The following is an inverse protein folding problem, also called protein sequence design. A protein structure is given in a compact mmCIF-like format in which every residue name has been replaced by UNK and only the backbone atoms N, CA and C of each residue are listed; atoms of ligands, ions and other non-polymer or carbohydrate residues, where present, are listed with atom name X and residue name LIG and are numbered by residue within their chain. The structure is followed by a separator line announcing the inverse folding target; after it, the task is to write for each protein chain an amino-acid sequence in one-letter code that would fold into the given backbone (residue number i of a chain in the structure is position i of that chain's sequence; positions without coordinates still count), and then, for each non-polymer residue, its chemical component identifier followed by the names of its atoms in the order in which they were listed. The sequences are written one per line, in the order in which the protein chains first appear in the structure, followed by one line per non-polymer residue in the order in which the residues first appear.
data_IF_076812029267
#
_entry.id   IF_076812029267
#
_cell.length_a   1.000
_cell.length_b   1.000
_cell.length_c   1.000
_cell.angle_alpha   90.00
_cell.angle_beta   90.00
_cell.angle_gamma   90.00
#
_symmetry.space_group_name_H-M   'P 1'
#
loop_
_entity.id
_entity.type
_entity.pdbx_description
1 polymer ?
#
# COMPACT_ATOMS: atom_id res chain seq x y z
N UNK A 1 1.93 22.80 20.56
CA UNK A 1 3.07 21.84 20.22
C UNK A 1 2.92 21.06 19.49
N UNK A 2 2.59 20.78 17.78
CA UNK A 2 2.01 19.77 17.16
C UNK A 2 2.96 18.53 17.23
N UNK A 3 2.74 16.91 17.64
CA UNK A 3 3.12 16.09 17.77
C UNK A 3 3.31 14.91 16.37
N UNK A 4 3.86 14.17 16.41
CA UNK A 4 4.04 13.14 15.08
C UNK A 4 2.54 12.19 15.24
N UNK A 5 2.49 12.04 16.46
CA UNK A 5 1.58 10.92 16.46
C UNK A 5 -0.40 12.00 16.79
N UNK A 6 0.14 13.24 16.67
CA UNK A 6 -1.32 14.08 16.19
C UNK A 6 -1.61 14.25 14.95
N UNK A 7 -0.57 14.20 14.50
CA UNK A 7 -0.76 14.29 12.86
C UNK A 7 -1.30 13.08 12.25
N UNK A 8 -0.48 11.71 12.88
CA UNK A 8 -1.01 10.48 12.54
C UNK A 8 -2.51 10.55 13.09
N UNK A 9 -3.33 10.68 13.73
CA UNK A 9 -4.27 10.57 14.25
C UNK A 9 -5.34 11.42 13.50
N UNK A 10 -4.85 12.41 12.98
CA UNK A 10 -5.42 13.80 11.98
C UNK A 10 -5.60 13.24 10.62
N UNK A 11 -4.43 12.45 10.56
CA UNK A 11 -4.34 12.03 8.91
C UNK A 11 -5.41 10.51 8.78
N UNK A 12 -5.34 9.62 9.84
CA UNK A 12 -6.07 8.52 10.13
C UNK A 12 -7.57 9.05 9.83
N UNK A 13 -8.10 10.00 10.87
CA UNK A 13 -9.86 9.93 11.27
C UNK A 13 -10.47 11.43 10.90
N UNK A 14 -9.72 12.29 10.26
CA UNK A 14 -10.06 13.41 9.39
C UNK A 14 -9.74 12.75 7.70
N UNK A 15 -8.51 12.46 7.36
CA UNK A 15 -8.18 12.68 5.99
C UNK A 15 -9.07 11.42 5.64
N UNK A 16 -8.59 10.12 5.84
CA UNK A 16 -9.10 8.80 6.10
C UNK A 16 -10.30 8.37 5.91
N UNK A 17 -10.65 9.42 7.31
CA UNK A 17 -12.38 8.97 7.86
C UNK A 17 -11.93 7.97 8.72
N UNK A 18 -11.55 7.17 8.58
CA UNK A 18 -11.09 5.63 9.21
C UNK A 18 -12.18 5.94 10.79
N UNK A 19 -12.87 4.52 10.95
CA UNK A 19 -13.75 4.47 11.98
C UNK A 19 -13.14 2.55 12.86
N UNK A 20 -13.80 2.16 14.25
CA UNK A 20 -13.29 1.58 14.98
C UNK A 20 -13.96 0.35 13.87
N UNK A 21 -12.88 -0.65 14.32
CA UNK A 21 -13.09 -2.18 13.57
C UNK A 21 -13.00 -2.00 11.73
N UNK A 22 -12.64 -1.18 10.88
CA UNK A 22 -11.87 -1.00 10.15
C UNK A 22 -10.97 -1.40 10.25
N UNK A 23 -10.52 -2.30 8.80
CA UNK A 23 -9.22 -2.58 8.80
C UNK A 23 -8.12 -1.80 7.64
N UNK A 24 -7.19 -0.90 8.15
CA UNK A 24 -6.09 -0.31 7.74
C UNK A 24 -5.16 -0.95 7.01
N UNK A 25 -4.48 -0.69 5.67
CA UNK A 25 -3.31 -1.02 5.76
C UNK A 25 -2.28 -0.21 4.80
N UNK A 26 -1.45 0.22 5.50
CA UNK A 26 -0.13 1.29 5.41
C UNK A 26 0.70 0.39 4.54
N UNK A 27 1.21 1.52 3.34
CA UNK A 27 2.43 0.42 2.65
C UNK A 27 3.08 1.75 1.85
N UNK A 28 4.12 0.91 1.46
CA UNK A 28 5.63 1.70 0.79
C UNK A 28 6.39 1.14 0.35
N UNK A 29 6.99 2.16 -1.23
CA UNK A 29 8.06 0.80 -1.47
C UNK A 29 9.28 1.00 -1.17
N UNK A 30 10.15 0.13 -1.15
CA UNK A 30 11.74 0.34 -0.61
C UNK A 30 12.56 0.60 -1.75
N UNK A 31 13.85 1.20 -2.04
CA UNK A 31 14.67 1.20 -3.06
C UNK A 31 15.11 -0.31 -3.14
N UNK A 32 14.75 -0.59 -4.43
CA UNK A 32 15.49 -2.09 -5.08
C UNK A 32 17.13 -2.33 -4.98
N UNK A 33 17.43 -3.30 -4.09
CA UNK A 33 18.30 -3.77 -4.55
C UNK A 33 19.51 -3.78 -5.93
N UNK A 34 19.20 -3.26 -6.98
CA UNK A 34 19.80 -3.06 -8.27
C UNK A 34 19.50 -2.09 -8.60
N UNK A 35 19.31 -0.72 -7.99
CA UNK A 35 19.16 0.43 -8.44
C UNK A 35 20.42 1.48 -7.89
N UNK A 36 20.76 1.95 -8.51
CA UNK A 36 22.02 3.10 -8.83
C UNK A 36 21.78 3.86 -7.40
N UNK A 37 22.72 3.82 -6.65
CA UNK A 37 22.44 5.35 -5.24
C UNK A 37 21.66 6.50 -6.08
N UNK A 38 21.56 7.33 -5.65
CA UNK A 38 20.78 8.59 -5.79
C UNK A 38 20.78 9.58 -4.39
N UNK A 39 21.01 10.84 -5.07
CA UNK A 39 20.94 12.05 -3.89
C UNK A 39 19.47 11.57 -3.19
N UNK A 40 18.72 11.10 -3.81
CA UNK A 40 16.94 10.72 -2.96
C UNK A 40 17.03 9.89 -1.98
N UNK A 41 18.11 8.92 -1.83
CA UNK A 41 18.12 7.98 -1.29
C UNK A 41 17.26 7.63 0.24
N UNK A 42 18.42 8.96 0.75
CA UNK A 42 18.35 9.61 2.68
C UNK A 42 16.22 9.61 2.73
N UNK A 43 16.15 10.59 1.53
CA UNK A 43 14.32 11.28 1.40
C UNK A 43 13.77 9.74 1.55
N UNK A 44 13.39 8.95 0.35
CA UNK A 44 12.92 7.60 0.31
C UNK A 44 12.92 6.71 1.52
N UNK A 45 14.24 6.52 2.52
CA UNK A 45 14.58 5.78 3.88
C UNK A 45 13.36 6.25 4.81
N UNK A 46 14.03 8.01 4.78
CA UNK A 46 12.69 8.10 5.93
C UNK A 46 11.18 8.55 5.36
N UNK A 47 10.99 8.27 4.37
CA UNK A 47 9.72 8.05 3.90
C UNK A 47 8.51 6.59 4.01
N UNK A 48 10.15 5.74 3.72
CA UNK A 48 9.77 4.58 4.17
C UNK A 48 9.39 4.07 6.01
N UNK A 49 10.57 4.68 6.00
CA UNK A 49 9.85 5.20 8.16
C UNK A 49 8.77 5.97 8.50
N UNK A 50 8.38 6.52 7.89
CA UNK A 50 7.44 7.30 8.32
C UNK A 50 6.14 6.70 8.25
N UNK A 51 5.83 5.81 6.64
CA UNK A 51 5.21 5.09 6.62
C UNK A 51 4.86 3.67 7.13
N UNK A 52 6.10 3.17 8.10
CA UNK A 52 6.39 2.06 9.45
C UNK A 52 5.38 2.88 10.36
N UNK A 53 5.75 3.93 10.45
CA UNK A 53 5.58 4.55 11.98
C UNK A 53 3.88 4.63 11.97
N UNK A 54 3.59 5.79 11.07
CA UNK A 54 1.96 5.56 10.90
C UNK A 54 1.35 4.32 11.02
N UNK A 55 1.57 3.20 10.33
CA UNK A 55 1.20 1.68 10.66
C UNK A 55 1.45 1.20 11.96
N UNK A 56 2.42 1.96 12.84
CA UNK A 56 2.49 1.02 13.96
C UNK A 56 1.57 2.01 15.21
N UNK A 57 1.40 3.57 15.07
CA UNK A 57 0.54 4.19 15.08
C UNK A 57 -0.92 4.27 15.18
N UNK A 58 -1.14 3.19 13.94
CA UNK A 58 -2.57 2.84 13.49
C UNK A 58 -3.14 1.48 13.93
N UNK A 59 -1.86 0.60 13.94
CA UNK A 59 -2.20 -0.74 14.88
C UNK A 59 -2.25 -0.35 16.63
N UNK A 60 -1.36 0.40 17.10
CA UNK A 60 -1.83 0.31 18.39
C UNK A 60 -2.98 1.18 18.85
N UNK A 61 -3.78 2.14 17.76
CA UNK A 61 -4.64 2.98 18.42
C UNK A 61 -6.02 2.54 17.64
N UNK A 62 -5.87 1.78 16.43
CA UNK A 62 -7.27 0.75 16.06
C UNK A 62 -7.43 -0.10 15.98
N UNK A 63 -6.21 -1.23 16.34
CA UNK A 63 -6.30 -2.48 16.61
C UNK A 63 -6.11 -3.54 15.46
N UNK A 64 -6.29 -2.84 14.10
CA UNK A 64 -6.49 -3.72 12.97
C UNK A 64 -5.89 -3.23 11.67
N UNK A 65 -4.60 -2.65 12.18
CA UNK A 65 -3.66 -2.05 11.11
C UNK A 65 -2.59 -3.38 10.84
N UNK A 66 -1.88 -2.98 9.37
CA UNK A 66 -0.96 -3.57 8.64
C UNK A 66 0.22 -3.39 8.24
N UNK A 67 0.99 -3.25 7.98
CA UNK A 67 1.95 -2.79 6.81
C UNK A 67 2.62 -3.56 5.93
N UNK A 68 2.81 -3.24 4.58
CA UNK A 68 3.59 -3.77 3.66
C UNK A 68 4.66 -2.83 2.83
N UNK A 69 5.49 -3.62 2.53
CA UNK A 69 6.87 -2.63 2.00
C UNK A 69 6.76 -3.66 0.91
N UNK A 70 7.07 -3.00 -0.13
CA UNK A 70 7.25 -3.85 -1.53
C UNK A 70 9.02 -2.80 -2.43
N UNK A 71 9.75 -3.81 -3.18
CA UNK A 71 10.49 -2.89 -3.73
C UNK A 71 9.90 -2.24 -5.21
N UNK A 72 10.69 -0.92 -4.81
CA UNK A 72 9.68 0.32 -5.98
C UNK A 72 9.73 -0.62 -7.63
N UNK A 73 8.74 -0.08 -8.06
CA UNK A 73 8.76 -0.82 -9.36
C UNK A 73 9.45 -0.12 -10.53
N UNK A 74 9.98 -0.90 -11.48
CA UNK A 74 10.84 -0.57 -12.41
C UNK A 74 10.59 0.74 -12.77
N UNK A 75 9.15 0.80 -13.38
CA UNK A 75 8.39 2.11 -14.37
C UNK A 75 7.53 2.84 -13.42
N UNK A 76 7.63 3.95 -13.69
CA UNK A 76 6.49 5.25 -13.20
C UNK A 76 5.23 4.24 -13.99
N UNK A 77 4.21 4.44 -13.00
CA UNK A 77 2.37 4.32 -13.42
C UNK A 77 2.83 2.66 -13.55
N UNK A 78 3.98 1.33 -12.96
CA UNK A 78 3.79 0.42 -13.20
C UNK A 78 2.50 -0.15 -11.51
N UNK A 79 1.89 -1.10 -12.27
CA UNK A 79 1.02 -1.65 -10.97
C UNK A 79 1.87 -2.45 -9.94
N UNK A 80 1.17 -2.18 -8.22
CA UNK A 80 1.87 -2.65 -7.17
C UNK A 80 1.73 -4.56 -7.37
N UNK A 81 2.36 -4.53 -6.79
CA UNK A 81 2.71 -6.31 -7.03
C UNK A 81 1.27 -6.64 -6.34
N UNK A 82 1.03 -8.12 -6.52
CA UNK A 82 -0.33 -8.84 -6.37
C UNK A 82 -0.43 -9.14 -4.68
N UNK A 83 0.76 -9.28 -4.34
CA UNK A 83 0.56 -9.11 -2.40
C UNK A 83 0.33 -7.92 -2.14
N UNK A 84 0.33 -6.94 -2.75
CA UNK A 84 -0.35 -5.31 -1.74
C UNK A 84 -1.58 -5.76 -2.27
N UNK A 85 -2.65 -6.19 -3.54
CA UNK A 85 -3.54 -6.38 -3.43
C UNK A 85 -4.14 -7.59 -2.80
N UNK A 86 -3.22 -8.52 -2.78
CA UNK A 86 -3.87 -9.53 -1.40
C UNK A 86 -4.47 -8.90 -0.08
N UNK A 87 -3.12 -7.59 0.41
CA UNK A 87 -3.59 -7.20 1.42
C UNK A 87 -4.67 -6.64 1.71
N UNK A 88 -5.31 -5.67 0.51
CA UNK A 88 -6.15 -4.97 0.52
C UNK A 88 -7.48 -5.33 -0.01
N UNK A 89 -7.55 -6.69 -0.71
CA UNK A 89 -8.32 -6.89 -0.52
C UNK A 89 -8.89 -8.41 -0.41
N UNK A 90 -8.07 -9.05 0.52
CA UNK A 90 -7.46 -10.47 0.80
C UNK A 90 -7.71 -11.51 -0.39
N UNK A 91 -7.43 -12.71 0.22
CA UNK A 91 -6.74 -13.68 -0.75
C UNK A 91 -8.40 -14.39 -1.40
N UNK A 92 -9.59 -14.48 -0.88
CA UNK A 92 -10.58 -14.76 -1.58
C UNK A 92 -10.70 -14.02 -2.45
N UNK A 93 -10.52 -12.70 -2.52
CA UNK A 93 -11.08 -11.96 -3.56
C UNK A 93 -9.91 -11.92 -4.75
N UNK A 94 -8.74 -11.86 -4.61
CA UNK A 94 -7.72 -11.96 -5.55
C UNK A 94 -7.81 -13.29 -6.33
N UNK A 95 -7.73 -14.70 -5.39
CA UNK A 95 -7.92 -16.16 -6.19
C UNK A 95 -9.09 -16.01 -7.05
N UNK A 96 -10.06 -15.28 -6.96
CA UNK A 96 -10.95 -15.41 -7.65
C UNK A 96 -11.03 -14.25 -9.23
N UNK A 97 -10.20 -12.98 -9.00
CA UNK A 97 -9.64 -12.12 -10.29
C UNK A 97 -8.51 -13.02 -10.77
N UNK A 98 -7.73 -13.72 -10.11
CA UNK A 98 -6.31 -14.79 -10.87
C UNK A 98 -7.36 -15.73 -11.21
N UNK A 99 -8.13 -16.21 -11.00
CA UNK A 99 -8.94 -17.34 -11.33
C UNK A 99 -9.44 -17.12 -12.71
N UNK A 100 -10.41 -15.85 -13.03
CA UNK A 100 -10.72 -15.36 -13.77
C UNK A 100 -9.87 -14.53 -14.83
N UNK A 101 -8.42 -14.54 -15.13
CA UNK A 101 -7.22 -13.88 -15.60
C UNK A 101 -7.51 -12.38 -15.74
N UNK A 102 -8.26 -12.02 -14.73
CA UNK A 102 -8.60 -10.34 -14.59
C UNK A 102 -7.27 -9.55 -13.63
N UNK A 103 -7.17 -10.30 -12.62
CA UNK A 103 -5.81 -9.63 -11.99
C UNK A 103 -3.88 -9.57 -12.42
N UNK A 104 -4.32 -11.21 -13.79
CA UNK A 104 -2.68 -10.96 -14.86
C UNK A 104 -3.14 -9.67 -15.86
N UNK A 105 -4.19 -9.47 -16.46
CA UNK A 105 -4.73 -8.66 -17.31
C UNK A 105 -4.42 -6.77 -16.63
N UNK A 106 -5.11 -6.97 -15.33
CA UNK A 106 -5.01 -5.56 -14.62
C UNK A 106 -3.31 -5.03 -14.26
N UNK A 107 -2.51 -6.10 -13.76
CA UNK A 107 -1.04 -5.80 -13.61
C UNK A 107 -0.50 -5.54 -14.97
N UNK A 108 -0.71 -6.36 -16.14
CA UNK A 108 0.18 -6.16 -17.07
C UNK A 108 -0.69 -4.48 -18.06
N UNK A 109 -1.72 -4.62 -17.10
CA UNK A 109 -2.47 -2.99 -17.90
C UNK A 109 -3.41 -3.51 -19.65
N UNK A 110 -3.85 -4.39 -19.36
CA UNK A 110 -4.05 -5.37 -20.58
C UNK A 110 -5.45 -6.35 -20.38
N UNK A 111 -6.03 -5.53 -19.28
CA UNK A 111 -7.67 -5.57 -19.31
C UNK A 111 -8.42 -4.56 -19.97
N UNK A 112 -9.47 -5.71 -19.94
CA UNK A 112 -10.47 -4.50 -21.49
C UNK A 112 -11.97 -4.50 -20.48
N UNK A 113 -12.40 -3.02 -20.70
CA UNK A 113 -13.68 -3.06 -19.72
C UNK A 113 -14.94 -4.25 -19.81
N UNK A 114 -14.88 -4.98 -20.94
CA UNK A 114 -15.46 -6.10 -20.95
C UNK A 114 -15.58 -7.60 -19.52
N UNK A 115 -14.06 -7.24 -19.73
CA UNK A 115 -13.55 -8.21 -18.29
C UNK A 115 -13.79 -7.49 -17.08
N UNK A 116 -13.87 -6.33 -17.04
CA UNK A 116 -14.10 -5.50 -15.74
C UNK A 116 -15.51 -5.66 -15.39
N UNK A 117 -16.47 -5.26 -15.93
CA UNK A 117 -17.88 -4.91 -15.91
C UNK A 117 -18.67 -6.17 -15.60
N UNK A 118 -17.66 -7.24 -15.75
CA UNK A 118 -18.71 -8.79 -15.63
C UNK A 118 -19.14 -9.11 -14.22
#
# INVERSE_FOLDING_TARGET
MYTLEDAFQSLFSVNMGVRKGERILVFSDSIRPDEEPSGEDERRRRLLQAARDAADFASRFYGNASFFSFPATAASGAEPPENLWRGAFGDAVIDALVSEKILPALLAKQATGEQIDR
#
